data_IF_693203727987
#
_entry.id   IF_693203727987
#
_cell.length_a   1.000
_cell.length_b   1.000
_cell.length_c   1.000
_cell.angle_alpha   90.00
_cell.angle_beta   90.00
_cell.angle_gamma   90.00
#
_symmetry.space_group_name_H-M   'P 1'
#
loop_
_entity.id
_entity.type
_entity.pdbx_description
1 polymer ?
#
# COMPACT_ATOMS: atom_id res chain seq x y z
N UNK A 1 -21.08 -15.48 16.47
CA UNK A 1 -20.45 -14.65 15.44
C UNK A 1 -18.82 -14.58 15.17
N UNK A 2 -18.52 -13.88 16.83
CA UNK A 2 -17.21 -13.77 17.13
C UNK A 2 -16.25 -14.77 16.94
N UNK A 3 -17.14 -15.73 17.08
CA UNK A 3 -16.01 -17.45 16.84
C UNK A 3 -15.66 -17.66 15.73
N UNK A 4 -16.30 -17.26 14.58
CA UNK A 4 -16.62 -16.77 13.04
C UNK A 4 -15.25 -16.14 12.56
N UNK A 5 -15.54 -15.00 13.30
CA UNK A 5 -13.99 -13.62 12.78
C UNK A 5 -12.88 -14.04 13.75
N UNK A 6 -13.14 -14.60 14.81
CA UNK A 6 -12.09 -15.11 15.65
C UNK A 6 -11.07 -15.91 14.56
N UNK A 7 -12.17 -16.95 14.23
CA UNK A 7 -11.07 -18.30 13.44
C UNK A 7 -10.58 -17.61 12.03
N UNK A 8 -11.70 -16.55 11.80
CA UNK A 8 -10.57 -15.55 9.71
C UNK A 8 -9.59 -14.92 10.28
N UNK A 9 -9.37 -13.93 11.51
CA UNK A 9 -8.42 -13.93 11.99
C UNK A 9 -7.33 -14.83 12.77
N UNK A 10 -7.57 -15.56 13.33
CA UNK A 10 -6.32 -16.81 13.26
C UNK A 10 -6.50 -17.26 11.64
N UNK A 11 -7.05 -17.72 10.92
CA UNK A 11 -6.54 -17.95 9.23
C UNK A 11 -5.68 -17.47 8.84
N UNK A 12 -5.99 -16.34 8.81
CA UNK A 12 -5.57 -15.39 7.74
C UNK A 12 -3.91 -15.10 8.65
N UNK A 13 -3.75 -14.80 9.89
CA UNK A 13 -2.20 -14.97 10.73
C UNK A 13 -1.75 -16.06 10.39
N UNK A 14 -2.31 -17.30 10.40
CA UNK A 14 -1.94 -18.36 9.94
C UNK A 14 -0.87 -19.12 8.12
N UNK A 15 -2.13 -18.03 7.53
CA UNK A 15 -1.75 -18.00 6.02
C UNK A 15 -0.41 -17.64 5.59
N UNK A 16 0.05 -16.50 6.20
CA UNK A 16 1.60 -16.55 5.93
C UNK A 16 2.09 -15.91 7.06
N UNK A 17 3.58 -16.15 6.75
CA UNK A 17 4.60 -15.24 8.20
C UNK A 17 4.64 -13.77 8.00
N UNK A 18 3.62 -13.32 9.24
CA UNK A 18 3.91 -12.24 9.69
C UNK A 18 5.03 -11.36 10.03
N UNK A 19 5.64 -9.93 9.31
CA UNK A 19 6.99 -9.62 10.10
C UNK A 19 6.07 -8.51 11.05
N UNK A 20 6.83 -8.50 11.89
CA UNK A 20 6.43 -7.77 13.05
C UNK A 20 6.34 -6.06 12.43
N UNK A 21 7.45 -6.06 12.14
CA UNK A 21 7.77 -4.45 11.50
C UNK A 21 6.97 -4.29 10.02
N UNK A 22 6.85 -5.12 9.50
CA UNK A 22 5.89 -4.80 8.09
C UNK A 22 3.92 -5.08 8.75
N UNK A 23 3.73 -5.70 10.11
CA UNK A 23 2.79 -5.60 10.28
C UNK A 23 2.55 -4.05 11.23
N UNK A 24 3.18 -3.30 11.93
CA UNK A 24 3.33 -2.40 12.81
C UNK A 24 3.68 -1.24 11.45
N UNK A 25 4.46 -1.04 10.68
CA UNK A 25 4.15 -0.14 9.46
C UNK A 25 2.64 0.33 9.32
N UNK A 26 1.87 -1.26 9.08
CA UNK A 26 0.23 -1.37 8.66
C UNK A 26 -0.25 -0.34 9.22
N UNK A 27 -0.08 -0.90 10.85
CA UNK A 27 -0.75 -0.37 11.60
C UNK A 27 -0.43 1.29 11.79
N UNK A 28 0.61 1.88 11.14
CA UNK A 28 1.24 3.27 11.66
C UNK A 28 0.46 4.00 10.66
N UNK A 29 0.92 3.46 9.28
CA UNK A 29 0.18 3.95 7.70
C UNK A 29 -1.00 4.49 7.59
N UNK A 30 -2.23 3.24 8.43
CA UNK A 30 -3.53 3.12 8.53
C UNK A 30 -4.15 3.31 9.59
N UNK A 31 -3.94 3.51 10.34
CA UNK A 31 -4.54 3.80 12.14
C UNK A 31 -4.05 5.24 12.29
N UNK A 32 -2.12 5.51 12.15
CA UNK A 32 -2.08 6.49 13.02
C UNK A 32 -1.28 7.89 11.90
N UNK A 33 -1.27 7.54 10.72
CA UNK A 33 -0.67 9.06 10.20
C UNK A 33 -1.45 10.19 10.01
N UNK A 34 -2.79 9.87 10.19
CA UNK A 34 -3.83 11.34 9.71
C UNK A 34 -4.03 11.60 11.19
N UNK A 35 -3.54 10.85 12.24
CA UNK A 35 -3.60 11.23 13.57
C UNK A 35 -1.96 11.52 14.09
N UNK A 36 -1.48 12.16 13.73
CA UNK A 36 0.20 12.81 14.49
C UNK A 36 0.84 11.97 14.30
N UNK A 37 0.43 10.85 13.97
CA UNK A 37 1.34 9.50 13.80
C UNK A 37 2.47 8.94 14.80
N UNK A 38 1.99 9.44 16.22
CA UNK A 38 2.22 9.02 18.00
C UNK A 38 1.55 8.53 18.04
N UNK A 39 2.28 7.59 19.19
CA UNK A 39 1.23 6.47 20.01
C UNK A 39 2.42 5.53 21.05
N UNK A 40 1.84 5.66 22.40
CA UNK A 40 2.61 5.03 23.31
C UNK A 40 2.74 3.70 23.05
N UNK A 41 4.03 3.18 23.53
CA UNK A 41 4.11 1.40 23.35
C UNK A 41 3.56 0.86 24.13
N UNK A 42 2.55 0.97 24.84
CA UNK A 42 1.99 0.04 26.07
C UNK A 42 0.51 -0.02 24.92
N UNK A 43 0.35 1.53 24.25
CA UNK A 43 -1.27 0.92 23.41
C UNK A 43 -0.70 -0.07 22.26
N UNK A 44 0.42 0.19 21.64
CA UNK A 44 0.21 -0.62 20.22
C UNK A 44 0.15 -2.34 20.61
N UNK A 45 1.09 -2.38 22.20
CA UNK A 45 0.91 -4.00 22.60
C UNK A 45 -0.71 -4.23 23.07
N UNK A 46 -1.21 -3.33 23.68
CA UNK A 46 -2.98 -3.35 23.80
C UNK A 46 -3.49 -3.91 22.62
N UNK A 47 -3.36 -3.09 21.25
CA UNK A 47 -4.06 -3.43 20.13
C UNK A 47 -3.34 -4.67 19.57
N UNK A 48 -2.42 -5.16 19.59
CA UNK A 48 -1.40 -6.29 19.00
C UNK A 48 -2.13 -7.42 19.65
N UNK A 49 -1.81 -7.58 20.93
CA UNK A 49 -1.88 -8.70 22.36
C UNK A 49 -3.43 -9.54 21.83
N UNK A 50 -4.38 -9.36 21.40
CA UNK A 50 -5.65 -10.30 21.51
C UNK A 50 -5.70 -10.73 20.25
N UNK A 51 -4.55 -10.70 19.45
CA UNK A 51 -3.88 -11.25 17.83
C UNK A 51 -3.07 -12.38 18.30
N UNK A 52 -2.60 -12.20 19.59
CA UNK A 52 -1.79 -13.54 19.66
C UNK A 52 -0.25 -12.38 19.51
N UNK A 53 0.16 -11.71 19.35
CA UNK A 53 1.79 -10.97 19.27
C UNK A 53 1.61 -10.39 20.76
N UNK A 54 2.74 -11.29 20.99
CA UNK A 54 3.58 -10.71 22.74
C UNK A 54 4.21 -9.15 22.42
N UNK A 55 4.31 -9.03 23.71
CA UNK A 55 5.20 -7.55 23.73
C UNK A 55 6.33 -7.54 23.76
N UNK A 56 6.98 -8.21 23.82
CA UNK A 56 8.19 -8.67 22.75
C UNK A 56 8.30 -8.88 21.66
N UNK A 57 7.31 -9.09 20.38
CA UNK A 57 7.54 -8.98 19.43
C UNK A 57 7.19 -7.68 19.28
N UNK A 58 6.13 -6.83 19.69
CA UNK A 58 6.03 -5.36 19.03
C UNK A 58 7.37 -4.24 19.54
N UNK A 59 7.96 -4.60 21.02
CA UNK A 59 8.90 -3.97 21.30
C UNK A 59 10.33 -4.11 20.64
N UNK A 60 10.59 -5.44 19.45
CA UNK A 60 11.72 -5.45 19.04
C UNK A 60 11.07 -5.02 17.83
N UNK A 61 10.00 -4.92 17.46
CA UNK A 61 9.58 -4.06 15.83
C UNK A 61 9.58 -2.99 15.74
N UNK A 62 9.42 -2.30 16.63
CA UNK A 62 9.26 -0.81 16.65
C UNK A 62 10.58 -0.35 17.29
N UNK A 63 11.42 -1.19 17.83
CA UNK A 63 12.75 -1.06 17.98
C UNK A 63 13.68 -1.43 16.58
N UNK A 64 13.30 -1.84 15.60
CA UNK A 64 14.03 -2.22 14.14
C UNK A 64 13.32 -1.33 13.16
N UNK A 65 12.30 -0.73 13.56
CA UNK A 65 11.33 0.15 12.55
C UNK A 65 12.27 1.88 12.94
N UNK A 66 12.13 1.82 14.41
CA UNK A 66 13.24 3.11 14.63
C UNK A 66 14.90 3.11 14.04
N UNK A 67 15.71 2.12 14.59
CA UNK A 67 16.79 1.92 13.77
C UNK A 67 17.05 1.94 12.37
N UNK A 68 15.88 2.02 11.58
CA UNK A 68 16.00 2.04 9.92
C UNK A 68 15.08 3.34 9.57
N UNK A 69 15.11 3.65 10.93
CA UNK A 69 14.66 5.62 10.55
C UNK A 69 13.25 5.64 9.96
N UNK A 70 12.35 4.92 10.16
CA UNK A 70 10.53 4.68 10.15
C UNK A 70 9.91 5.74 11.59
N UNK A 71 10.97 5.49 12.48
CA UNK A 71 9.71 6.12 13.67
C UNK A 71 10.99 6.86 14.75
N UNK A 72 10.84 7.94 15.17
CA UNK A 72 11.65 8.41 16.50
C UNK A 72 10.81 7.72 17.66
N UNK A 73 11.42 7.80 18.54
CA UNK A 73 11.23 7.52 20.00
C UNK A 73 11.16 8.70 20.50
N UNK A 74 10.26 9.02 22.06
CA UNK A 74 10.58 10.21 22.85
C UNK A 74 9.84 9.76 24.24
N UNK A 75 10.67 9.78 25.45
CA UNK A 75 10.81 8.73 26.83
C UNK A 75 10.27 10.22 27.39
N UNK A 76 9.11 10.09 28.29
CA UNK A 76 8.28 10.79 29.05
C UNK A 76 8.05 9.56 30.25
N UNK A 77 8.86 9.96 31.17
CA UNK A 77 9.24 9.19 32.65
C UNK A 77 9.24 7.59 32.11
N UNK A 78 8.12 6.55 32.50
CA UNK A 78 8.25 5.47 32.02
C UNK A 78 7.62 4.79 30.52
N UNK A 79 6.88 6.07 30.46
CA UNK A 79 6.35 5.20 29.01
C UNK A 79 7.31 5.83 27.92
N UNK A 80 7.72 4.86 26.52
CA UNK A 80 7.77 5.70 25.78
C UNK A 80 6.89 5.45 24.26
N UNK A 81 7.01 6.77 23.63
CA UNK A 81 6.45 7.12 22.85
C UNK A 81 7.27 7.11 21.35
N UNK A 82 6.41 6.58 20.58
CA UNK A 82 7.04 6.13 18.84
C UNK A 82 6.40 7.21 18.14
N UNK A 83 6.71 7.91 17.08
CA UNK A 83 5.84 8.70 16.25
C UNK A 83 6.96 8.62 14.85
N UNK A 84 6.01 8.62 14.10
CA UNK A 84 6.94 8.81 12.46
C UNK A 84 7.78 9.36 11.90
N UNK A 85 8.92 9.48 11.77
CA UNK A 85 10.16 10.63 11.59
C UNK A 85 9.61 11.40 10.45
N UNK A 86 10.25 12.20 10.60
CA UNK A 86 10.34 13.16 8.75
C UNK A 86 10.22 12.48 7.57
N UNK A 87 11.39 11.29 7.72
CA UNK A 87 11.75 10.54 6.45
C UNK A 87 10.48 9.14 6.25
N UNK A 88 9.82 9.05 7.43
CA UNK A 88 8.72 8.36 7.51
C UNK A 88 7.80 9.09 6.78
N UNK A 89 7.45 9.96 7.33
CA UNK A 89 6.46 10.87 6.62
C UNK A 89 6.60 10.54 5.37
N UNK A 90 7.21 10.89 4.33
CA UNK A 90 7.59 10.87 3.26
C UNK A 90 7.54 9.32 2.99
N UNK A 91 7.88 8.69 3.49
CA UNK A 91 7.88 7.40 3.28
C UNK A 91 6.12 6.46 3.23
N UNK A 92 5.77 6.81 3.84
CA UNK A 92 3.72 6.66 4.24
C UNK A 92 2.94 7.13 3.46
N UNK A 93 3.54 8.51 3.17
CA UNK A 93 2.54 9.31 1.86
C UNK A 93 2.69 8.31 1.02
N UNK A 94 3.93 8.49 0.07
CA UNK A 94 4.14 7.24 -1.06
C UNK A 94 3.32 6.28 -1.04
N UNK A 95 3.28 5.53 0.02
CA UNK A 95 2.76 4.13 0.31
C UNK A 95 1.16 4.36 -0.04
N UNK A 96 0.83 5.05 0.93
CA UNK A 96 -0.81 6.23 0.83
C UNK A 96 -1.52 6.00 -0.58
N UNK A 97 -0.70 6.78 -1.19
CA UNK A 97 -1.06 7.34 -2.62
C UNK A 97 -1.20 5.78 -3.64
N UNK A 98 -1.01 4.80 -2.87
CA UNK A 98 -0.82 3.56 -4.11
C UNK A 98 -2.09 2.48 -2.96
N UNK A 99 -1.91 2.41 -2.09
CA UNK A 99 -2.61 1.81 -1.08
C UNK A 99 -4.45 2.16 -1.40
N UNK A 100 -4.25 3.35 -1.38
CA UNK A 100 -6.04 4.21 -0.82
C UNK A 100 -5.94 4.89 -2.11
N UNK A 101 -5.88 4.64 -2.99
CA UNK A 101 -6.00 5.63 -4.73
C UNK A 101 -7.73 5.54 -4.72
N UNK A 102 -8.26 6.57 -5.54
CA UNK A 102 -9.72 6.81 -6.12
C UNK A 102 -9.35 5.67 -7.01
N UNK A 103 -8.80 5.42 -8.09
CA UNK A 103 -8.94 5.13 -9.35
C UNK A 103 -7.83 5.22 -9.98
N UNK A 104 -7.56 3.93 -11.24
CA UNK A 104 -6.36 4.22 -11.96
C UNK A 104 -6.16 5.87 -12.67
N UNK A 105 -4.88 5.76 -12.90
CA UNK A 105 -5.05 7.10 -13.86
C UNK A 105 -4.99 7.17 -15.32
N UNK A 106 -5.84 8.05 -16.13
CA UNK A 106 -6.68 7.93 -16.95
C UNK A 106 -5.36 8.04 -18.03
N UNK A 107 -5.25 7.32 -19.55
CA UNK A 107 -4.16 7.21 -19.88
C UNK A 107 -4.57 7.61 -21.53
N UNK A 108 -3.74 8.89 -21.81
CA UNK A 108 -3.98 9.63 -23.37
C UNK A 108 -2.94 8.86 -24.84
N UNK A 109 -3.20 7.38 -24.35
CA UNK A 109 -2.34 6.55 -25.86
C UNK A 109 -0.75 7.41 -25.56
N UNK A 110 -0.10 7.80 -24.74
CA UNK A 110 1.08 8.59 -24.99
C UNK A 110 2.26 7.89 -24.62
N UNK A 111 3.29 7.35 -24.86
CA UNK A 111 4.99 6.82 -23.99
C UNK A 111 6.17 7.68 -23.97
N UNK A 112 6.38 7.13 -22.91
CA UNK A 112 7.97 7.96 -22.79
C UNK A 112 9.03 6.83 -22.80
N UNK A 113 9.46 6.50 -24.16
CA UNK A 113 10.56 5.78 -24.51
C UNK A 113 12.07 6.05 -24.46
N UNK A 114 12.68 5.23 -23.85
CA UNK A 114 14.31 5.12 -23.55
C UNK A 114 15.22 4.26 -24.26
N UNK A 115 15.76 4.95 -25.36
CA UNK A 115 16.95 3.68 -26.28
C UNK A 115 17.70 4.07 -25.31
N UNK A 116 18.38 2.90 -24.35
CA UNK A 116 19.57 3.05 -24.16
C UNK A 116 21.00 2.82 -24.81
N UNK A 117 21.75 4.03 -25.29
CA UNK A 117 22.59 3.85 -26.08
C UNK A 117 23.39 3.40 -25.43
N UNK A 118 25.23 2.71 -26.30
CA UNK A 118 26.40 2.80 -25.61
C UNK A 118 26.83 2.60 -24.07
N UNK A 119 26.48 2.07 -23.41
CA UNK A 119 26.56 2.02 -22.24
C UNK A 119 26.98 0.75 -21.62
N UNK A 120 28.27 0.55 -20.91
CA UNK A 120 28.57 -0.27 -20.63
C UNK A 120 27.87 -1.32 -19.91
N UNK A 121 27.85 -2.58 -20.56
CA UNK A 121 26.94 -3.55 -19.86
C UNK A 121 26.54 -3.48 -18.29
N UNK A 122 27.49 -3.04 -17.36
CA UNK A 122 27.03 -3.03 -15.80
C UNK A 122 26.27 -1.73 -16.01
N UNK A 123 26.56 -0.59 -16.04
CA UNK A 123 25.80 0.56 -16.48
C UNK A 123 24.13 0.98 -17.16
N UNK A 124 24.26 -0.37 -18.17
CA UNK A 124 23.00 -0.58 -18.49
C UNK A 124 22.09 -1.75 -18.11
N UNK A 125 22.81 -2.06 -17.17
CA UNK A 125 22.00 -3.37 -16.24
C UNK A 125 21.88 -2.28 -15.25
N UNK A 126 22.53 -1.35 -14.23
CA UNK A 126 22.07 -0.84 -13.68
C UNK A 126 21.19 0.41 -14.04
N UNK A 127 21.17 0.72 -14.66
CA UNK A 127 20.03 2.06 -15.59
C UNK A 127 18.68 1.47 -15.95
N UNK A 128 18.82 0.41 -16.27
CA UNK A 128 17.45 -0.60 -16.35
C UNK A 128 16.64 -0.59 -14.81
N UNK A 129 17.36 -1.09 -13.48
CA UNK A 129 16.82 -1.11 -12.67
C UNK A 129 16.55 -0.30 -11.78
N UNK A 130 17.21 0.62 -12.03
CA UNK A 130 16.59 2.27 -11.79
C UNK A 130 16.08 2.92 -12.70
N UNK A 131 15.97 2.38 -13.57
CA UNK A 131 14.16 2.80 -14.40
C UNK A 131 13.33 2.19 -14.15
N UNK A 132 13.33 1.15 -13.71
CA UNK A 132 12.14 -0.05 -13.14
C UNK A 132 11.82 0.33 -12.13
N UNK A 133 12.54 0.86 -11.21
CA UNK A 133 12.09 1.82 -9.75
C UNK A 133 10.97 2.63 -10.40
N UNK A 134 10.84 3.42 -10.94
CA UNK A 134 10.65 4.66 -11.51
C UNK A 134 9.40 4.31 -12.18
N UNK A 135 9.15 3.20 -12.60
CA UNK A 135 7.95 2.47 -13.24
C UNK A 135 8.28 2.39 -14.79
N UNK A 136 8.82 2.30 -15.90
CA UNK A 136 9.82 1.71 -16.64
C UNK A 136 9.69 0.22 -16.71
N UNK A 137 8.97 -0.37 -17.67
CA UNK A 137 9.27 -1.70 -17.92
C UNK A 137 10.30 -1.71 -19.16
N UNK A 138 10.78 -3.29 -19.69
CA UNK A 138 11.47 -3.44 -20.09
C UNK A 138 10.82 -3.99 -21.92
N UNK A 139 10.89 -3.04 -22.69
CA UNK A 139 10.23 -3.97 -24.16
C UNK A 139 11.32 -4.70 -24.63
N UNK A 140 12.42 -4.24 -24.64
CA UNK A 140 13.30 -5.23 -24.75
C UNK A 140 14.83 -4.91 -24.61
N UNK A 141 15.92 -5.76 -24.91
CA UNK A 141 17.47 -5.45 -24.46
C UNK A 141 18.10 -3.74 -24.09
N UNK A 142 17.42 -3.20 -25.10
CA UNK A 142 18.16 -1.39 -25.06
C UNK A 142 16.70 -0.42 -24.82
N UNK A 143 15.77 -1.27 -25.13
CA UNK A 143 14.35 -0.74 -24.83
C UNK A 143 13.67 -0.41 -23.58
N UNK A 144 13.50 1.12 -22.98
CA UNK A 144 12.76 0.77 -21.83
C UNK A 144 11.24 1.41 -22.01
N UNK A 145 9.97 1.90 -21.26
CA UNK A 145 8.88 2.74 -22.08
C UNK A 145 8.19 2.68 -20.65
N UNK A 146 7.69 3.58 -20.57
CA UNK A 146 6.88 3.84 -19.74
C UNK A 146 5.01 4.26 -19.51
N UNK A 147 3.62 4.55 -19.49
CA UNK A 147 2.72 5.13 -20.09
C UNK A 147 2.99 6.75 -19.58
N UNK A 148 3.12 7.69 -20.22
CA UNK A 148 3.15 9.02 -20.05
C UNK A 148 2.26 9.71 -19.11
N UNK A 149 3.11 9.87 -18.23
CA UNK A 149 1.86 10.53 -16.57
C UNK A 149 2.71 12.25 -17.10
N UNK A 150 1.69 12.58 -16.58
CA UNK A 150 1.81 14.22 -17.17
C UNK A 150 2.81 14.97 -15.88
N UNK A 151 3.04 14.39 -14.98
CA UNK A 151 3.77 15.32 -14.20
C UNK A 151 5.31 14.81 -13.74
N UNK A 152 5.69 13.60 -15.09
CA UNK A 152 6.96 12.86 -15.34
C UNK A 152 8.29 13.78 -15.97
N UNK A 153 9.32 14.28 -14.93
CA UNK A 153 9.79 15.12 -15.99
C UNK A 153 10.80 13.96 -16.19
N UNK A 154 11.14 13.09 -17.64
CA UNK A 154 11.84 12.36 -17.91
C UNK A 154 13.66 13.17 -18.13
N UNK A 155 13.37 14.10 -18.90
CA UNK A 155 14.92 14.51 -18.26
C UNK A 155 15.59 15.12 -17.31
N UNK A 156 14.57 15.59 -16.35
CA UNK A 156 15.30 15.61 -15.20
C UNK A 156 16.09 14.04 -14.50
N UNK A 157 15.00 13.44 -14.80
CA UNK A 157 15.28 12.31 -13.71
C UNK A 157 16.51 11.40 -15.20
N UNK A 158 16.66 11.31 -16.32
CA UNK A 158 18.18 11.02 -16.75
C UNK A 158 18.95 11.73 -15.92
N UNK A 159 18.85 13.18 -16.03
CA UNK A 159 20.25 13.57 -15.43
C UNK A 159 20.09 13.24 -14.17
N UNK A 160 19.45 13.06 -13.13
CA UNK A 160 20.02 13.06 -11.21
C UNK A 160 20.22 10.91 -11.74
N UNK A 161 20.57 10.01 -12.47
CA UNK A 161 20.58 8.94 -13.20
C UNK A 161 21.64 9.06 -13.47
N UNK A 162 22.71 10.01 -13.90
CA UNK A 162 23.65 10.51 -14.92
C UNK A 162 23.63 9.72 -16.42
N UNK A 163 22.43 9.63 -16.64
CA UNK A 163 22.28 9.05 -18.25
C UNK A 163 21.55 9.76 -19.27
N UNK A 164 21.84 10.76 -19.21
CA UNK A 164 21.41 11.93 -20.69
C UNK A 164 22.43 11.57 -21.39
N UNK A 165 23.56 11.17 -21.44
CA UNK A 165 24.38 10.99 -22.61
C UNK A 165 24.23 8.90 -23.26
N UNK A 166 23.97 9.20 -21.89
CA UNK A 166 23.42 6.68 -22.49
C UNK A 166 22.27 6.32 -23.00
N UNK A 167 21.32 7.52 -22.81
CA UNK A 167 19.92 7.23 -23.47
C UNK A 167 19.07 8.53 -24.28
N UNK A 168 18.89 8.33 -25.42
CA UNK A 168 17.88 8.95 -26.10
C UNK A 168 16.80 8.75 -25.81
N UNK A 169 15.51 10.32 -25.41
CA UNK A 169 14.69 10.08 -24.75
C UNK A 169 13.43 10.30 -25.97
N UNK A 170 12.72 9.01 -26.29
CA UNK A 170 11.46 9.77 -27.56
C UNK A 170 9.92 9.94 -26.34
N UNK A 171 9.50 10.95 -27.02
CA UNK A 171 7.98 11.04 -26.15
C UNK A 171 7.02 10.35 -28.00
N UNK A 172 5.55 9.93 -26.99
CA UNK A 172 5.69 8.39 -28.69
C UNK A 172 3.69 8.53 -28.65
N UNK A 173 2.73 8.67 -29.27
CA UNK A 173 1.72 8.40 -29.44
C UNK A 173 1.68 7.10 -29.81
N UNK A 174 0.89 6.15 -28.98
CA UNK A 174 0.25 5.06 -29.36
C UNK A 174 -1.35 5.23 -30.45
N UNK A 175 -1.26 5.26 -31.88
CA UNK A 175 -2.83 5.56 -32.41
C UNK A 175 -2.66 4.66 -32.88
N UNK A 176 -2.29 3.15 -33.05
CA UNK A 176 -3.20 2.18 -33.64
C UNK A 176 -3.32 1.22 -32.86
N UNK A 177 -4.81 0.87 -33.16
CA UNK A 177 -5.66 -0.07 -32.38
C UNK A 177 -5.38 -1.74 -33.07
N UNK A 178 -4.89 -1.53 -34.37
CA UNK A 178 -4.94 -3.01 -34.43
C UNK A 178 -3.62 -4.26 -33.90
N UNK A 179 -2.73 -3.59 -32.89
CA UNK A 179 -1.72 -4.34 -32.24
C UNK A 179 -1.79 -4.04 -30.67
N UNK A 180 -3.36 -3.65 -30.31
CA UNK A 180 -3.46 -3.29 -29.02
C UNK A 180 -3.61 -5.05 -28.12
N UNK A 181 -3.88 -5.84 -28.60
CA UNK A 181 -3.46 -7.44 -28.26
C UNK A 181 -2.03 -7.62 -27.77
N UNK A 182 -0.68 -7.71 -28.52
CA UNK A 182 0.77 -7.46 -28.45
C UNK A 182 0.79 -6.48 -27.62
N UNK A 183 0.22 -5.53 -27.43
CA UNK A 183 0.86 -4.41 -26.54
C UNK A 183 0.35 -4.57 -25.18
N UNK A 184 -0.38 -5.15 -25.06
CA UNK A 184 -1.24 -5.70 -23.60
C UNK A 184 -0.44 -6.70 -23.54
N UNK A 185 -0.18 -7.94 -24.71
CA UNK A 185 0.80 -8.80 -24.08
C UNK A 185 2.12 -8.62 -23.40
N UNK A 186 3.22 -7.39 -24.53
CA UNK A 186 4.34 -6.70 -23.99
C UNK A 186 4.13 -6.33 -22.85
N UNK A 187 3.28 -5.78 -22.46
CA UNK A 187 2.75 -4.88 -21.08
C UNK A 187 3.12 -5.61 -20.13
N UNK A 188 2.17 -6.84 -20.18
CA UNK A 188 2.16 -8.39 -19.37
C UNK A 188 3.47 -8.62 -19.18
N UNK A 189 4.63 -8.68 -19.96
CA UNK A 189 5.73 -9.15 -19.93
C UNK A 189 6.74 -8.49 -19.04
N UNK A 190 6.60 -7.21 -19.51
CA UNK A 190 7.67 -6.01 -19.29
C UNK A 190 7.41 -5.40 -17.91
N UNK A 191 6.36 -5.71 -17.51
CA UNK A 191 6.27 -5.29 -15.76
C UNK A 191 5.69 -6.75 -14.67
N UNK A 192 5.81 -8.09 -15.33
CA UNK A 192 5.30 -9.27 -14.58
C UNK A 192 3.96 -9.45 -13.84
N UNK A 193 3.38 -8.70 -15.23
CA UNK A 193 1.62 -8.75 -14.31
C UNK A 193 0.59 -10.00 -14.10
N UNK A 194 1.12 -11.12 -14.48
CA UNK A 194 0.97 -12.27 -14.34
C UNK A 194 1.04 -12.58 -13.01
N UNK A 195 2.40 -12.74 -12.13
CA UNK A 195 3.09 -12.74 -10.96
C UNK A 195 2.17 -11.57 -9.87
N UNK A 196 2.00 -10.73 -10.34
CA UNK A 196 0.87 -10.02 -9.53
C UNK A 196 -0.13 -10.00 -9.36
N UNK A 197 -0.73 -10.38 -10.51
CA UNK A 197 -2.17 -11.27 -10.46
C UNK A 197 -2.11 -12.17 -9.98
N UNK A 198 -1.14 -13.02 -9.85
CA UNK A 198 -1.14 -14.21 -8.71
C UNK A 198 -1.41 -13.77 -7.14
N UNK A 199 -0.46 -12.76 -6.74
CA UNK A 199 -0.35 -12.31 -5.20
C UNK A 199 -2.40 -11.42 -5.08
N UNK A 200 -2.71 -10.72 -6.24
CA UNK A 200 -4.26 -10.60 -5.91
C UNK A 200 -5.04 -11.48 -5.80
N UNK A 201 -5.09 -12.73 -6.78
CA UNK A 201 -5.49 -14.16 -6.54
C UNK A 201 -5.77 -14.35 -5.07
N UNK A 202 -4.66 -14.64 -4.44
CA UNK A 202 -4.06 -15.31 -3.08
C UNK A 202 -4.37 -14.09 -2.25
N UNK A 203 -4.83 -12.69 -2.40
CA UNK A 203 -6.03 -11.50 -1.11
C UNK A 203 -7.28 -12.02 -1.57
N UNK A 204 -7.60 -11.89 -3.12
CA UNK A 204 -8.82 -12.29 -2.96
C UNK A 204 -9.63 -13.85 -2.44
N UNK A 205 -9.23 -14.73 -2.82
CA UNK A 205 -9.43 -16.08 -2.10
C UNK A 205 -8.99 -15.98 -0.41
N UNK A 206 -8.21 -15.36 0.24
CA UNK A 206 -8.65 -14.93 1.64
C UNK A 206 -9.70 -14.33 2.45
N UNK A 207 -10.00 -12.67 1.58
CA UNK A 207 -10.82 -12.09 2.20
C UNK A 207 -11.88 -12.06 1.78
N UNK A 208 -12.55 -13.00 0.47
CA UNK A 208 -14.06 -12.98 -0.24
C UNK A 208 -14.90 -13.97 1.31
N UNK A 209 -14.72 -14.80 1.50
CA UNK A 209 -15.08 -15.42 2.97
C UNK A 209 -15.88 -14.09 4.00
N UNK A 210 -14.81 -13.71 3.81
CA UNK A 210 -14.42 -12.32 5.27
C UNK A 210 -16.27 -11.55 4.52
N UNK A 211 -16.01 -11.10 3.21
CA UNK A 211 -16.83 -9.87 2.82
C UNK A 211 -18.32 -10.39 2.67
N UNK A 212 -18.52 -11.85 3.06
CA UNK A 212 -19.76 -12.72 2.75
C UNK A 212 -20.31 -12.94 4.09
N UNK A 213 -19.33 -13.01 5.13
CA UNK A 213 -19.79 -12.93 6.25
C UNK A 213 -19.98 -11.74 7.20
N UNK A 214 -19.60 -10.37 6.74
CA UNK A 214 -19.78 -9.13 6.89
C UNK A 214 -20.97 -8.98 6.69
N UNK A 215 -21.20 -8.73 5.20
CA UNK A 215 -22.55 -8.77 4.53
C UNK A 215 -24.18 -9.49 5.40
N UNK A 216 -23.77 -10.70 5.91
CA UNK A 216 -24.61 -11.31 6.24
C UNK A 216 -25.29 -10.76 7.77
N UNK A 217 -24.50 -9.88 8.24
CA UNK A 217 -24.83 -9.85 10.02
C UNK A 217 -24.54 -8.35 9.76
N UNK A 218 -25.71 -7.53 10.86
CA UNK A 218 -25.38 -5.94 11.21
C UNK A 218 -24.28 -5.44 12.16
N UNK A 219 -24.68 -4.55 12.40
CA UNK A 219 -23.31 -3.77 13.12
C UNK A 219 -23.11 -3.84 13.93
N UNK A 220 -24.27 -4.30 14.88
CA UNK A 220 -24.56 -4.45 16.84
C UNK A 220 -23.83 -5.93 16.91
N UNK A 221 -23.45 -6.86 16.10
CA UNK A 221 -23.21 -8.20 16.13
C UNK A 221 -21.14 -7.95 16.39
N UNK A 222 -20.75 -6.83 15.75
CA UNK A 222 -19.13 -7.26 15.03
C UNK A 222 -19.01 -6.15 16.53
N UNK A 223 -17.97 -6.71 17.39
CA UNK A 223 -16.76 -5.61 18.43
C UNK A 223 -16.03 -4.69 17.22
N UNK A 224 -15.93 -3.77 18.33
CA UNK A 224 -14.90 -2.68 17.49
C UNK A 224 -13.46 -3.15 17.72
N UNK A 225 -12.99 -4.28 18.48
CA UNK A 225 -11.73 -4.73 18.64
C UNK A 225 -11.99 -5.42 17.23
N UNK A 226 -12.84 -6.51 16.81
CA UNK A 226 -12.78 -7.34 15.66
C UNK A 226 -12.69 -6.85 14.59
N UNK A 227 -13.41 -5.33 14.34
CA UNK A 227 -13.40 -4.66 13.26
C UNK A 227 -11.44 -3.83 13.02
N UNK A 228 -11.10 -3.66 14.37
CA UNK A 228 -9.43 -3.22 14.09
C UNK A 228 -8.17 -3.80 13.92
N UNK A 229 -9.12 -5.43 14.30
CA UNK A 229 -8.05 -6.50 14.05
C UNK A 229 -8.22 -7.00 12.47
N UNK A 230 -9.65 -6.98 12.07
CA UNK A 230 -9.58 -7.28 10.44
C UNK A 230 -9.48 -6.24 9.65
N UNK A 231 -9.44 -4.99 10.13
CA UNK A 231 -9.10 -3.87 8.93
C UNK A 231 -7.13 -3.94 9.08
N UNK A 232 -6.83 -4.16 10.19
CA UNK A 232 -5.43 -4.20 10.26
C UNK A 232 -4.52 -4.99 9.17
N UNK A 233 -5.47 -6.48 9.36
CA UNK A 233 -4.90 -7.71 8.36
C UNK A 233 -5.34 -7.38 6.65
N UNK A 234 -6.71 -6.82 6.78
CA UNK A 234 -6.99 -6.31 5.12
C UNK A 234 -6.15 -5.45 4.73
N UNK A 235 -5.59 -3.97 5.01
CA UNK A 235 -4.76 -3.35 4.95
C UNK A 235 -3.36 -4.03 4.60
N UNK A 236 -2.44 -4.48 5.93
CA UNK A 236 -1.31 -5.71 5.74
C UNK A 236 -1.51 -6.28 4.83
N UNK A 237 -2.43 -7.21 4.38
CA UNK A 237 -2.21 -8.14 3.25
C UNK A 237 -2.24 -7.02 1.90
N UNK A 238 -3.51 -6.58 1.54
CA UNK A 238 -3.83 -5.70 0.44
C UNK A 238 -2.34 -4.85 -0.15
N UNK A 239 -1.56 -4.05 1.00
CA UNK A 239 -0.72 -3.32 0.38
C UNK A 239 0.57 -4.16 0.07
N UNK A 240 0.88 -5.14 0.90
CA UNK A 240 1.91 -6.36 0.29
C UNK A 240 1.70 -6.28 -1.36
N UNK A 241 0.48 -6.28 -1.99
CA UNK A 241 0.48 -6.47 -3.40
C UNK A 241 0.22 -4.81 -4.07
N UNK A 242 -0.74 -4.57 -3.66
CA UNK A 242 -0.66 -3.10 -3.99
C UNK A 242 0.91 -2.38 -4.18
N UNK A 243 1.67 -2.53 -3.29
CA UNK A 243 2.86 -1.52 -3.19
C UNK A 243 3.47 -2.61 -4.20
N UNK A 244 3.88 -3.36 -5.09
CA UNK A 244 4.32 -4.42 -6.25
C UNK A 244 3.36 -3.94 -7.33
N UNK A 245 2.81 -3.69 -7.28
CA UNK A 245 1.94 -3.09 -8.70
C UNK A 245 2.10 -2.08 -9.20
N UNK A 246 2.72 -2.13 -10.36
CA UNK A 246 2.97 -0.85 -10.97
C UNK A 246 1.86 0.18 -11.41
N UNK A 247 0.47 0.18 -10.95
CA UNK A 247 -0.71 0.67 -11.24
C UNK A 247 -0.52 1.05 -12.95
N UNK A 248 -0.12 0.56 -13.92
CA UNK A 248 -0.43 0.87 -15.03
C UNK A 248 -2.26 1.10 -15.43
N UNK A 249 -2.14 1.93 -16.71
CA UNK A 249 -3.53 2.33 -16.95
C UNK A 249 -4.30 1.56 -17.39
N UNK A 250 -6.01 1.26 -17.28
CA UNK A 250 -6.57 0.21 -17.26
C UNK A 250 -6.71 -0.54 -18.53
N UNK A 251 -6.64 0.05 -19.79
CA UNK A 251 -6.41 0.08 -20.88
C UNK A 251 -5.41 -0.82 -21.42
N UNK A 252 -4.24 -0.78 -20.19
CA UNK A 252 -2.70 -1.41 -20.88
C UNK A 252 -2.94 -2.86 -19.86
N UNK A 253 -3.86 -3.01 -19.05
CA UNK A 253 -3.97 -4.07 -18.15
C UNK A 253 -5.07 -5.34 -19.12
N UNK A 254 -4.90 -6.64 -18.53
CA UNK A 254 -5.65 -7.16 -18.80
C UNK A 254 -7.41 -7.13 -19.14
N UNK A 255 -8.01 -7.34 -19.93
CA UNK A 255 -9.26 -7.55 -19.61
C UNK A 255 -10.11 -7.96 -17.73
N UNK A 256 -9.30 -9.13 -17.38
CA UNK A 256 -9.89 -9.58 -16.22
C UNK A 256 -8.68 -9.29 -15.18
N UNK A 257 -8.55 -8.03 -15.01
CA UNK A 257 -7.35 -7.79 -14.12
C UNK A 257 -7.91 -7.71 -12.93
N UNK A 258 -7.16 -9.13 -11.92
CA UNK A 258 -7.71 -8.99 -10.77
C UNK A 258 -7.52 -7.84 -9.76
N UNK A 259 -6.59 -6.90 -9.77
CA UNK A 259 -6.50 -5.87 -8.87
C UNK A 259 -7.70 -5.14 -8.69
N UNK A 260 -8.54 -5.05 -10.33
CA UNK A 260 -9.60 -4.52 -9.76
C UNK A 260 -10.40 -4.92 -8.96
N UNK A 261 -10.66 -6.27 -8.95
CA UNK A 261 -12.17 -6.97 -7.99
C UNK A 261 -11.15 -6.67 -6.74
N UNK A 262 -9.97 -7.11 -6.38
CA UNK A 262 -9.33 -6.87 -5.16
C UNK A 262 -9.39 -5.63 -4.34
N UNK A 263 -9.27 -4.59 -4.97
CA UNK A 263 -9.40 -3.32 -4.69
C UNK A 263 -10.80 -2.99 -4.27
N UNK A 264 -12.13 -3.42 -5.12
CA UNK A 264 -13.53 -3.43 -5.14
C UNK A 264 -13.85 -4.60 -3.45
N UNK A 265 -13.04 -5.37 -3.28
CA UNK A 265 -13.35 -6.21 -2.23
C UNK A 265 -12.84 -5.07 -1.03
N UNK A 266 -11.53 -5.04 -1.29
CA UNK A 266 -11.02 -4.02 0.30
C UNK A 266 -11.63 -3.06 0.55
N UNK A 267 -12.70 -2.22 -0.85
CA UNK A 267 -13.04 -1.24 -0.44
C UNK A 267 -14.06 -1.30 0.28
N UNK A 268 -15.14 -2.15 0.09
CA UNK A 268 -16.28 -2.94 0.81
C UNK A 268 -15.81 -3.26 1.71
N UNK A 269 -14.96 -4.22 2.21
CA UNK A 269 -14.38 -4.19 3.78
C UNK A 269 -14.15 -3.21 4.59
N UNK A 270 -13.08 -2.10 3.69
CA UNK A 270 -12.69 -1.15 4.77
C UNK A 270 -14.14 -0.43 5.23
N UNK A 271 -14.37 0.01 4.20
CA UNK A 271 -15.73 1.08 4.60
C UNK A 271 -16.39 0.43 5.57
N UNK A 272 -16.88 -0.99 5.30
CA UNK A 272 -18.04 -1.57 6.98
C UNK A 272 -17.41 -1.56 7.83
N UNK A 273 -16.46 -1.61 8.21
CA UNK A 273 -15.54 -1.89 9.93
C UNK A 273 -14.67 -0.52 10.26
N UNK A 274 -14.55 -0.08 9.24
CA UNK A 274 -13.84 1.75 9.55
C UNK A 274 -13.95 2.30 10.66
N UNK A 275 -15.47 2.75 10.85
CA UNK A 275 -16.06 3.57 11.91
C UNK A 275 -15.32 2.79 13.05
N UNK A 276 -15.63 1.51 13.40
CA UNK A 276 -15.62 0.71 14.54
C UNK A 276 -14.27 0.51 15.21
N UNK A 277 -13.60 0.23 14.09
CA UNK A 277 -12.15 0.23 14.04
C UNK A 277 -11.45 1.22 14.55
N UNK A 278 -11.97 2.61 13.82
CA UNK A 278 -11.02 3.91 14.07
C UNK A 278 -11.82 4.14 16.02
N UNK A 279 -12.88 4.10 16.11
CA UNK A 279 -13.16 4.78 17.33
C UNK A 279 -12.02 3.51 18.47
N UNK A 280 -12.25 2.36 18.47
CA UNK A 280 -11.52 0.75 19.04
C UNK A 280 -10.15 1.37 18.96
N UNK A 281 -9.46 1.98 18.29
CA UNK A 281 -8.12 3.04 18.42
C UNK A 281 -7.87 3.87 18.97
N UNK A 282 -8.75 4.91 19.04
CA UNK A 282 -9.23 6.09 19.30
C UNK A 282 -9.20 6.22 21.08
N UNK A 283 -9.86 5.00 21.85
CA UNK A 283 -9.90 4.26 23.00
C UNK A 283 -8.95 3.81 23.65
N UNK A 284 -8.31 2.97 23.20
CA UNK A 284 -6.69 2.24 23.45
C UNK A 284 -5.72 3.12 23.32
N UNK A 285 -5.60 4.03 22.26
CA UNK A 285 -3.66 4.83 22.07
C UNK A 285 -4.28 5.76 22.79
N UNK A 286 -3.52 6.52 23.31
CA UNK A 286 -2.65 7.60 24.08
C UNK A 286 -1.57 8.11 23.43
N UNK A 287 -1.32 9.37 23.35
CA UNK A 287 -0.02 10.19 22.99
C UNK A 287 0.67 10.66 24.24
N UNK A 288 1.77 11.63 23.92
CA UNK A 288 2.28 12.43 24.91
C UNK A 288 1.61 13.32 25.36
N UNK A 289 0.31 14.41 24.51
CA UNK A 289 -0.45 15.11 24.79
C UNK A 289 -1.89 14.43 25.34
N UNK A 290 -2.13 13.15 25.98
CA UNK A 290 -3.40 13.06 26.04
C UNK A 290 -4.09 11.75 25.14
N UNK A 291 -5.07 11.84 24.65
CA UNK A 291 -6.24 10.94 23.56
C UNK A 291 -5.05 11.78 22.23
N UNK A 292 -5.41 10.06 21.60
CA UNK A 292 -5.34 10.02 20.06
C UNK A 292 -5.95 10.92 19.35
N UNK A 293 -5.44 12.07 18.79
CA UNK A 293 -6.52 13.08 17.92
C UNK A 293 -7.61 11.86 16.54
N UNK A 294 -8.67 13.07 16.20
CA UNK A 294 -9.33 12.59 15.50
C UNK A 294 -8.29 12.69 14.04
N UNK A 295 -8.97 11.35 13.01
CA UNK A 295 -8.15 11.36 11.51
C UNK A 295 -8.49 13.00 11.24
N UNK A 296 -7.83 13.37 10.34
CA UNK A 296 -7.66 14.80 9.30
C UNK A 296 -8.24 14.34 8.32
N UNK A 297 -8.69 15.97 7.61
CA UNK A 297 -10.04 15.57 6.37
C UNK A 297 -9.55 14.88 5.17
N UNK A 298 -7.70 14.54 5.32
CA UNK A 298 -7.11 13.63 3.94
C UNK A 298 -7.88 11.92 4.38
N UNK A 299 -7.98 11.33 5.46
CA UNK A 299 -7.87 10.50 5.73
C UNK A 299 -9.16 9.74 5.38
N UNK A 300 -10.60 10.62 5.26
CA UNK A 300 -11.79 10.19 4.66
C UNK A 300 -11.94 10.27 2.85
N UNK A 301 -10.33 10.91 2.56
CA UNK A 301 -10.30 10.48 0.86
C UNK A 301 -10.23 9.22 0.47
N UNK A 302 -9.59 8.04 1.16
CA UNK A 302 -9.55 6.91 0.99
C UNK A 302 -9.93 6.08 0.69
N UNK A 303 -9.97 5.74 -1.04
CA UNK A 303 -10.79 4.73 -1.31
C UNK A 303 -11.96 5.33 -2.35
N UNK A 304 -11.44 6.55 -2.64
CA UNK A 304 -12.37 7.76 -3.29
C UNK A 304 -13.72 8.50 -2.14
N UNK A 305 -13.28 8.16 -0.57
CA UNK A 305 -15.21 8.30 0.14
C UNK A 305 -14.77 7.42 1.33
N UNK A 306 -14.57 7.50 2.51
CA UNK A 306 -15.05 6.56 3.74
C UNK A 306 -15.75 7.90 4.10
N UNK A 307 -16.81 7.05 5.36
CA UNK A 307 -17.75 7.41 6.10
C UNK A 307 -17.00 8.61 7.11
N UNK A 308 -17.41 9.74 6.88
CA UNK A 308 -17.37 10.84 7.91
C UNK A 308 -18.41 10.59 9.22
N UNK A 309 -18.12 10.29 10.28
CA UNK A 309 -19.37 10.62 11.38
C UNK A 309 -19.29 12.18 11.63
N UNK A 310 -20.50 12.73 11.35
CA UNK A 310 -21.08 13.83 11.09
C UNK A 310 -21.39 13.99 13.00
N UNK A 311 -20.64 14.11 13.34
CA UNK A 311 -20.99 14.42 15.08
C UNK A 311 -20.25 15.78 15.09
N UNK A 312 -21.35 16.46 15.46
CA UNK A 312 -21.82 17.83 15.81
C UNK A 312 -21.91 17.72 17.63
#
# INVERSE_FOLDING_TARGET
>A
MENKLSQFIQHAIASQPISGTSLISSLYGDALHHRGGEVWLGSLTKLLEPMGFTDRFVRTSVFRLQKEGWLDVEKIGRRSYYRISERGQSRFRRAENKIYLAGHPDWNGKWDLLLLEAADKDEKIRLKKELSWLGFGQFNTSLMAAPSCAQSDVPTLLNELNATENAIYFHADYPYSRSEKNLKELVSHAWSLQEISEHYHQFISLFRPLALLLKENTDAQISPEHCFQLRLLLIHFYRRVTLKDPLLPDELLPTQWEGHIARHLCTNIYQRIDQAATQYVSEQCETTVGELPQPSSAYYRRFGGVLRDIAA
#
